data_IF_222025709840
#
_entry.id   IF_222025709840
#
_cell.length_a   1.000
_cell.length_b   1.000
_cell.length_c   1.000
_cell.angle_alpha   90.00
_cell.angle_beta   90.00
_cell.angle_gamma   90.00
#
_symmetry.space_group_name_H-M   'P 1'
#
loop_
_entity.id
_entity.type
_entity.pdbx_description
1 polymer ?
#
# COMPACT_ATOMS: atom_id res chain seq x y z
N UNK A 1 -17.65 49.91 41.65
CA UNK A 1 -16.67 48.66 41.59
C UNK A 1 -16.79 48.11 40.16
N UNK A 2 -17.96 48.47 39.70
CA UNK A 2 -18.79 48.07 38.13
C UNK A 2 -17.66 48.49 36.94
N UNK A 3 -17.39 50.01 37.39
CA UNK A 3 -16.69 50.95 36.21
C UNK A 3 -15.37 50.60 36.22
N UNK A 4 -14.40 49.78 37.31
CA UNK A 4 -13.54 49.43 37.63
C UNK A 4 -13.36 47.48 36.24
N UNK A 5 -14.56 47.00 36.65
CA UNK A 5 -14.62 45.66 35.99
C UNK A 5 -14.39 46.24 34.52
N UNK A 6 -15.62 47.15 33.64
CA UNK A 6 -15.77 47.66 32.26
C UNK A 6 -14.73 48.27 31.51
N UNK A 7 -14.02 48.88 32.54
CA UNK A 7 -12.43 49.11 31.98
C UNK A 7 -11.43 47.96 31.83
N UNK A 8 -12.16 46.63 32.46
CA UNK A 8 -10.69 46.01 32.70
C UNK A 8 -9.81 45.80 33.42
N UNK A 9 -9.89 46.67 34.43
CA UNK A 9 -8.79 47.08 35.23
C UNK A 9 -8.99 45.88 36.68
N UNK A 10 -9.66 45.13 37.00
CA UNK A 10 -10.23 44.95 38.18
C UNK A 10 -10.00 43.01 37.56
N UNK A 11 -10.52 42.81 36.14
CA UNK A 11 -10.24 41.57 35.51
C UNK A 11 -9.66 41.68 34.30
N UNK A 12 -8.88 41.16 33.68
CA UNK A 12 -8.14 41.29 32.83
C UNK A 12 -8.70 40.08 31.99
N UNK A 13 -9.47 39.93 30.58
CA UNK A 13 -9.82 39.15 29.88
C UNK A 13 -9.10 39.38 28.70
N UNK A 14 -9.29 38.61 27.50
CA UNK A 14 -8.93 38.51 26.24
C UNK A 14 -9.59 39.25 25.24
N UNK A 15 -10.91 38.95 25.83
CA UNK A 15 -11.76 39.74 25.10
C UNK A 15 -12.20 40.93 26.24
N UNK A 16 -12.68 42.00 25.95
CA UNK A 16 -12.68 43.25 26.69
C UNK A 16 -14.41 43.07 27.26
N UNK A 17 -14.92 43.76 28.50
CA UNK A 17 -16.09 43.40 28.76
C UNK A 17 -17.22 44.45 28.35
N UNK A 18 -18.41 44.07 27.71
CA UNK A 18 -19.05 44.77 26.90
C UNK A 18 -20.65 44.90 27.62
N UNK A 19 -20.44 45.92 28.23
CA UNK A 19 -21.74 46.28 29.03
C UNK A 19 -23.27 46.31 27.94
N UNK A 20 -24.12 45.57 28.33
CA UNK A 20 -25.52 45.75 28.21
C UNK A 20 -26.72 46.12 28.63
N UNK A 21 -27.50 47.40 28.21
CA UNK A 21 -28.97 47.45 29.11
C UNK A 21 -30.26 46.81 28.73
N UNK A 22 -30.75 45.66 29.26
CA UNK A 22 -31.96 45.20 28.84
C UNK A 22 -33.35 45.97 28.71
N UNK A 23 -34.18 45.26 28.68
CA UNK A 23 -35.81 46.03 29.06
C UNK A 23 -35.72 44.94 30.21
N UNK A 24 -36.30 46.13 31.01
CA UNK A 24 -37.13 45.68 31.88
C UNK A 24 -38.15 44.85 32.16
N UNK A 25 -39.00 44.44 33.17
CA UNK A 25 -39.96 43.84 33.52
C UNK A 25 -41.08 44.36 33.28
N UNK A 26 -41.18 45.81 33.19
CA UNK A 26 -42.73 46.72 32.57
C UNK A 26 -42.25 47.16 31.62
N UNK A 27 -41.17 47.32 30.54
CA UNK A 27 -40.52 47.70 28.98
C UNK A 27 -41.40 45.92 28.82
N UNK A 28 -40.96 44.74 29.44
CA UNK A 28 -41.68 43.47 28.38
C UNK A 28 -43.38 43.76 28.25
N UNK A 29 -43.72 43.78 30.03
CA UNK A 29 -45.49 43.68 30.15
C UNK A 29 -46.08 45.06 29.22
N UNK A 30 -45.53 46.19 28.83
CA UNK A 30 -45.75 47.05 27.41
C UNK A 30 -45.11 46.66 26.25
N UNK A 31 -44.82 45.62 25.85
CA UNK A 31 -44.29 45.34 24.55
C UNK A 31 -43.78 46.53 23.95
N UNK A 32 -42.58 46.94 24.98
CA UNK A 32 -41.86 48.23 24.03
C UNK A 32 -40.83 47.38 22.88
N UNK A 33 -41.24 48.21 21.69
CA UNK A 33 -40.09 47.48 20.50
C UNK A 33 -39.08 47.75 20.87
N UNK A 34 -38.31 46.88 20.07
CA UNK A 34 -36.76 46.61 20.48
C UNK A 34 -35.61 47.59 19.59
N UNK A 35 -36.34 48.03 18.67
CA UNK A 35 -35.34 49.46 18.32
C UNK A 35 -35.39 50.61 19.33
N UNK A 36 -36.45 51.03 19.98
CA UNK A 36 -36.70 52.07 20.82
C UNK A 36 -35.90 51.56 22.21
N UNK A 37 -35.98 50.39 22.79
CA UNK A 37 -35.02 49.82 23.61
C UNK A 37 -33.84 50.10 23.43
N UNK A 38 -32.97 50.09 22.09
CA UNK A 38 -31.42 50.05 21.55
C UNK A 38 -31.48 51.67 21.63
N UNK A 39 -32.39 52.12 20.96
CA UNK A 39 -32.41 53.71 21.18
C UNK A 39 -32.11 54.17 22.85
N UNK A 40 -32.82 53.52 23.77
CA UNK A 40 -32.56 53.94 25.04
C UNK A 40 -31.33 53.58 25.44
N UNK A 41 -30.89 52.40 25.03
CA UNK A 41 -29.50 51.80 25.49
C UNK A 41 -28.52 53.05 25.09
N UNK A 42 -28.52 53.23 23.85
CA UNK A 42 -27.92 54.51 23.43
C UNK A 42 -27.56 55.79 24.17
N UNK A 43 -28.62 56.29 24.52
CA UNK A 43 -28.83 57.43 24.99
C UNK A 43 -28.33 57.06 26.69
N UNK A 44 -28.69 56.48 26.94
CA UNK A 44 -28.16 55.92 28.50
C UNK A 44 -26.43 55.55 28.96
N UNK A 45 -26.14 55.10 27.95
CA UNK A 45 -24.54 55.10 27.90
C UNK A 45 -24.13 56.57 27.40
N UNK A 46 -24.29 57.02 26.54
CA UNK A 46 -24.22 58.42 26.40
C UNK A 46 -24.89 60.21 27.45
N UNK A 47 -25.47 59.40 27.85
CA UNK A 47 -26.09 60.94 28.79
C UNK A 47 -25.45 60.60 30.19
N UNK A 48 -24.84 59.15 30.63
CA UNK A 48 -24.08 58.87 32.28
C UNK A 48 -22.92 59.24 32.15
N UNK A 49 -22.48 60.21 32.75
CA UNK A 49 -21.61 61.00 33.52
C UNK A 49 -20.02 59.72 33.51
N UNK A 50 -20.43 59.02 34.09
CA UNK A 50 -19.54 57.71 34.58
C UNK A 50 -19.37 57.13 33.39
N UNK A 51 -20.24 56.32 32.11
CA UNK A 51 -20.08 55.64 31.24
C UNK A 51 -19.84 56.20 29.89
N UNK A 52 -19.74 58.08 29.96
CA UNK A 52 -20.00 58.54 28.64
C UNK A 52 -18.56 58.45 27.96
N UNK A 53 -17.68 57.78 28.44
CA UNK A 53 -16.35 57.59 27.74
C UNK A 53 -16.22 56.41 27.16
N UNK A 54 -17.36 55.16 27.70
CA UNK A 54 -16.77 54.01 27.27
C UNK A 54 -18.06 53.69 26.53
N UNK A 55 -19.41 54.65 25.60
CA UNK A 55 -19.97 54.53 25.46
C UNK A 55 -19.83 54.00 23.87
N UNK A 56 -18.64 54.40 22.89
CA UNK A 56 -18.48 54.02 21.98
C UNK A 56 -18.12 52.43 21.59
N UNK A 57 -18.11 51.76 23.08
CA UNK A 57 -17.46 50.10 23.12
C UNK A 57 -18.75 49.45 23.76
N UNK A 58 -19.81 49.95 24.31
CA UNK A 58 -21.11 49.36 25.52
C UNK A 58 -22.37 49.26 24.32
N UNK A 59 -23.17 48.76 25.08
CA UNK A 59 -24.48 48.36 24.08
C UNK A 59 -24.46 47.27 23.23
N UNK A 60 -25.60 46.73 23.26
CA UNK A 60 -25.93 45.57 22.08
C UNK A 60 -25.18 45.43 21.13
N UNK A 61 -25.55 46.64 20.01
CA UNK A 61 -24.65 47.00 18.94
C UNK A 61 -23.65 46.37 19.44
N UNK A 62 -22.87 46.92 19.68
CA UNK A 62 -21.58 47.13 20.16
C UNK A 62 -21.02 45.73 20.28
N UNK A 63 -21.80 44.69 21.11
CA UNK A 63 -21.87 43.15 20.88
C UNK A 63 -21.61 42.46 20.29
N UNK A 64 -22.97 42.81 19.04
CA UNK A 64 -23.21 42.08 18.43
C UNK A 64 -22.14 42.12 17.31
N UNK A 65 -21.63 43.61 17.01
CA UNK A 65 -20.50 43.50 16.14
C UNK A 65 -19.36 43.01 16.22
N UNK A 66 -18.95 43.17 18.20
CA UNK A 66 -17.62 41.99 18.15
C UNK A 66 -17.59 40.87 17.82
N UNK A 67 -19.05 40.29 18.47
CA UNK A 67 -19.11 38.71 18.55
C UNK A 67 -18.96 38.45 16.78
N UNK A 68 -19.52 38.96 16.37
CA UNK A 68 -19.77 38.81 14.82
C UNK A 68 -18.25 38.80 13.94
N UNK A 69 -17.46 39.78 14.32
CA UNK A 69 -15.94 40.15 14.30
C UNK A 69 -15.10 39.00 14.40
N UNK A 70 -15.43 38.63 16.03
CA UNK A 70 -14.73 37.13 16.53
C UNK A 70 -14.88 36.17 15.84
N UNK A 71 -16.27 35.77 15.63
CA UNK A 71 -16.91 34.37 14.83
C UNK A 71 -16.09 34.54 13.43
N UNK A 72 -15.89 35.33 12.94
CA UNK A 72 -15.47 35.37 11.37
C UNK A 72 -13.68 35.28 11.32
N UNK A 73 -13.08 35.56 12.60
CA UNK A 73 -11.86 35.40 13.06
C UNK A 73 -11.52 34.13 12.93
N UNK A 74 -12.06 33.24 14.40
CA UNK A 74 -12.43 32.10 14.36
C UNK A 74 -12.50 31.16 13.21
N UNK A 75 -13.32 31.11 12.43
CA UNK A 75 -13.83 30.24 11.43
C UNK A 75 -12.66 30.79 10.31
N UNK A 76 -12.33 32.13 10.01
CA UNK A 76 -10.92 32.37 8.89
C UNK A 76 -9.77 31.32 9.12
N UNK A 77 -9.57 31.51 10.70
CA UNK A 77 -8.65 30.80 11.46
C UNK A 77 -8.59 29.04 11.40
N UNK A 78 -9.76 28.53 11.96
CA UNK A 78 -10.01 27.28 11.60
C UNK A 78 -10.17 26.78 10.30
N UNK A 79 -10.12 27.52 8.71
CA UNK A 79 -10.94 26.61 7.81
C UNK A 79 -9.78 26.10 7.34
N UNK A 80 -8.22 26.74 7.01
CA UNK A 80 -6.93 26.25 6.87
C UNK A 80 -6.99 24.79 7.58
N UNK A 81 -6.85 24.83 8.23
CA UNK A 81 -6.84 23.21 9.13
C UNK A 81 -7.90 22.70 8.91
N UNK A 82 -8.80 22.74 8.41
CA UNK A 82 -10.19 21.99 8.34
C UNK A 82 -9.63 21.37 6.92
N UNK A 83 -9.24 22.04 6.00
CA UNK A 83 -8.65 22.27 4.61
C UNK A 83 -8.06 21.18 4.57
N UNK A 84 -6.85 21.03 5.39
CA UNK A 84 -5.43 20.37 5.35
C UNK A 84 -5.99 18.69 5.99
N UNK A 85 -6.97 18.78 7.14
CA UNK A 85 -7.58 17.81 7.60
C UNK A 85 -8.14 17.04 6.52
N UNK A 86 -8.57 17.45 5.48
CA UNK A 86 -9.92 17.15 4.72
C UNK A 86 -9.18 16.65 3.34
N UNK A 87 -8.28 17.27 3.00
CA UNK A 87 -7.43 16.76 1.72
C UNK A 87 -6.14 15.58 2.66
N UNK A 88 -5.72 15.59 3.73
CA UNK A 88 -4.91 14.71 4.35
C UNK A 88 -6.03 13.29 4.33
N UNK A 89 -7.30 13.12 4.73
CA UNK A 89 -7.98 12.27 4.99
C UNK A 89 -8.89 11.57 3.59
N UNK A 90 -8.62 12.30 2.30
CA UNK A 90 -9.24 12.07 1.26
C UNK A 90 -7.77 11.20 0.58
N UNK A 91 -6.57 11.52 1.01
CA UNK A 91 -5.67 10.93 0.13
C UNK A 91 -5.09 10.04 1.33
N UNK A 92 -5.49 9.54 2.50
CA UNK A 92 -5.38 8.22 3.05
C UNK A 92 -6.83 7.52 2.65
N UNK A 93 -7.64 8.12 2.27
CA UNK A 93 -9.08 7.12 2.33
C UNK A 93 -8.46 6.44 0.55
N UNK A 94 -7.99 7.25 -0.93
CA UNK A 94 -7.82 7.03 -1.90
C UNK A 94 -6.86 6.37 -1.90
N UNK A 95 -5.81 6.34 -0.83
CA UNK A 95 -4.69 4.88 -0.96
C UNK A 95 -5.23 3.46 -0.34
N UNK A 96 -6.20 3.68 0.50
CA UNK A 96 -6.58 2.39 1.15
C UNK A 96 -7.81 1.96 0.00
N UNK A 97 -8.47 2.79 -0.86
CA UNK A 97 -9.04 2.41 -1.96
C UNK A 97 -8.23 1.59 -2.97
N UNK A 98 -7.64 2.50 -3.72
CA UNK A 98 -6.05 1.49 -4.10
C UNK A 98 -5.93 0.25 -3.79
N UNK A 99 -5.38 0.20 -2.75
CA UNK A 99 -5.14 -1.34 -1.19
C UNK A 99 -6.79 -2.33 -1.65
N UNK A 100 -7.20 -1.99 -1.93
CA UNK A 100 -8.56 -2.74 -1.88
C UNK A 100 -9.25 -3.32 -3.34
N UNK A 101 -8.33 -2.39 -4.46
CA UNK A 101 -8.53 -3.12 -5.88
C UNK A 101 -10.45 -2.77 -6.54
N UNK A 102 -10.12 -3.12 -7.59
CA UNK A 102 -11.22 -2.60 -8.17
C UNK A 102 -13.02 -3.32 -7.75
N UNK A 103 -14.25 -2.81 -7.58
CA UNK A 103 -15.41 -3.20 -7.07
C UNK A 103 -15.39 -4.51 -8.09
N UNK A 104 -15.90 -5.45 -7.99
CA UNK A 104 -16.47 -6.79 -8.13
C UNK A 104 -17.53 -7.00 -8.55
N UNK A 105 -18.15 -6.86 -9.60
CA UNK A 105 -19.78 -7.48 -9.74
C UNK A 105 -20.38 -7.94 -9.17
N UNK A 106 -21.47 -7.68 -8.74
CA UNK A 106 -22.08 -8.96 -7.41
C UNK A 106 -23.16 -10.36 -8.13
N UNK A 107 -23.21 -10.20 -9.68
CA UNK A 107 -23.63 -11.05 -10.73
C UNK A 107 -22.56 -12.37 -10.72
N UNK A 108 -23.38 -13.05 -10.84
CA UNK A 108 -22.40 -14.37 -11.08
C UNK A 108 -21.28 -13.77 -12.36
N UNK A 109 -21.83 -13.51 -13.51
CA UNK A 109 -21.16 -13.25 -14.53
C UNK A 109 -19.98 -12.03 -14.49
N UNK A 110 -20.12 -10.99 -13.53
CA UNK A 110 -19.50 -10.41 -12.93
C UNK A 110 -17.79 -11.20 -12.21
N UNK A 111 -18.00 -11.89 -11.16
CA UNK A 111 -17.48 -12.89 -10.71
C UNK A 111 -16.56 -13.42 -11.68
N UNK A 112 -16.96 -14.34 -12.73
CA UNK A 112 -16.50 -15.04 -13.38
C UNK A 112 -15.07 -14.46 -14.57
N UNK A 113 -16.06 -13.48 -15.12
CA UNK A 113 -15.20 -12.34 -15.74
C UNK A 113 -14.06 -11.87 -14.63
N UNK A 114 -14.17 -11.62 -13.78
CA UNK A 114 -12.94 -11.02 -12.28
C UNK A 114 -11.75 -12.22 -12.63
N UNK A 115 -12.07 -13.65 -12.54
CA UNK A 115 -11.59 -14.61 -11.97
C UNK A 115 -10.95 -14.69 -13.16
N UNK A 116 -11.35 -15.37 -14.22
CA UNK A 116 -10.69 -14.83 -15.77
C UNK A 116 -9.93 -13.79 -16.15
N UNK A 117 -9.74 -12.56 -15.30
CA UNK A 117 -9.24 -11.50 -15.42
C UNK A 117 -7.82 -11.82 -14.82
N UNK A 118 -7.81 -12.55 -13.80
CA UNK A 118 -6.92 -13.25 -12.82
C UNK A 118 -5.83 -13.40 -12.88
N UNK A 119 -6.47 -14.47 -13.71
CA UNK A 119 -5.77 -15.90 -14.08
C UNK A 119 -5.07 -15.34 -15.60
N UNK A 120 -5.78 -14.70 -16.46
CA UNK A 120 -4.63 -13.91 -17.74
C UNK A 120 -3.94 -13.47 -17.28
N UNK A 121 -3.91 -12.24 -16.03
CA UNK A 121 -2.79 -11.63 -15.90
C UNK A 121 -1.63 -12.35 -15.10
N UNK A 122 -2.06 -13.52 -14.38
CA UNK A 122 -0.89 -14.53 -13.68
C UNK A 122 -0.35 -15.27 -14.57
N UNK A 123 -1.21 -15.66 -15.44
CA UNK A 123 -0.55 -16.44 -17.20
C UNK A 123 0.54 -15.51 -17.70
N UNK A 124 0.32 -13.83 -18.13
CA UNK A 124 1.07 -13.54 -18.64
C UNK A 124 2.26 -13.11 -17.92
N UNK A 125 2.47 -12.83 -16.65
CA UNK A 125 2.99 -12.56 -15.46
C UNK A 125 4.06 -13.79 -15.16
N UNK A 126 3.83 -14.99 -15.18
CA UNK A 126 4.53 -16.20 -14.82
C UNK A 126 5.01 -16.37 -16.33
N UNK A 127 4.66 -15.93 -17.60
CA UNK A 127 5.49 -16.27 -19.16
C UNK A 127 6.40 -15.13 -19.38
N UNK A 128 6.35 -13.90 -18.76
CA UNK A 128 7.60 -12.98 -18.25
C UNK A 128 8.55 -13.45 -17.63
N UNK A 129 8.35 -13.98 -16.79
CA UNK A 129 9.24 -14.41 -15.82
C UNK A 129 9.62 -15.76 -16.55
N UNK A 130 9.36 -16.59 -17.03
CA UNK A 130 9.92 -17.72 -17.77
C UNK A 130 10.46 -17.15 -19.46
N UNK A 131 10.30 -16.28 -19.83
CA UNK A 131 10.68 -15.52 -20.84
C UNK A 131 12.28 -14.83 -20.77
N UNK A 132 11.89 -14.95 -19.36
CA UNK A 132 13.73 -13.23 -19.59
C UNK A 132 13.19 -11.94 -18.93
N UNK A 133 12.12 -11.69 -19.62
CA UNK A 133 11.62 -10.49 -19.43
C UNK A 133 11.81 -9.73 -17.71
N UNK A 134 11.44 -10.97 -16.68
CA UNK A 134 11.30 -10.64 -15.73
C UNK A 134 12.65 -11.80 -15.06
N UNK A 135 13.08 -11.19 -14.07
CA UNK A 135 13.91 -12.21 -13.37
C UNK A 135 13.35 -13.60 -13.00
N UNK A 136 14.00 -14.70 -13.47
CA UNK A 136 14.01 -15.66 -13.10
C UNK A 136 14.17 -16.80 -13.91
N UNK A 137 13.83 -16.88 -15.32
CA UNK A 137 14.04 -17.50 -16.46
C UNK A 137 15.26 -18.11 -16.02
N UNK A 138 16.58 -16.93 -16.45
CA UNK A 138 17.77 -17.15 -16.04
C UNK A 138 18.27 -18.23 -15.64
N UNK A 139 17.92 -18.21 -14.26
CA UNK A 139 18.97 -19.28 -13.38
C UNK A 139 17.80 -21.08 -13.84
N UNK A 140 16.92 -20.98 -15.00
CA UNK A 140 16.74 -22.39 -15.54
C UNK A 140 17.85 -22.51 -16.58
N UNK A 141 18.30 -21.31 -16.94
CA UNK A 141 19.39 -21.68 -18.51
C UNK A 141 20.61 -21.65 -17.84
N UNK A 142 21.19 -21.05 -16.48
CA UNK A 142 21.82 -21.50 -15.85
C UNK A 142 21.90 -23.08 -15.00
N UNK A 143 20.86 -23.82 -15.09
CA UNK A 143 20.77 -25.21 -14.63
C UNK A 143 21.67 -25.77 -15.85
N UNK A 144 20.64 -25.69 -16.68
CA UNK A 144 21.13 -26.31 -18.04
C UNK A 144 22.18 -26.15 -18.94
N UNK A 145 23.04 -24.38 -18.89
CA UNK A 145 24.18 -24.22 -19.46
C UNK A 145 25.23 -24.37 -19.07
N UNK A 146 25.42 -24.66 -17.31
CA UNK A 146 26.39 -24.77 -16.16
C UNK A 146 26.55 -25.35 -15.44
N UNK A 147 25.47 -25.68 -14.66
CA UNK A 147 25.73 -26.73 -13.21
C UNK A 147 25.51 -28.17 -13.73
N UNK A 148 24.46 -28.37 -14.75
CA UNK A 148 24.60 -30.06 -15.18
C UNK A 148 25.73 -30.56 -16.15
N UNK A 149 25.91 -29.40 -16.92
CA UNK A 149 27.30 -29.74 -17.80
C UNK A 149 29.06 -30.19 -16.59
N UNK A 150 28.93 -28.82 -15.70
CA UNK A 150 29.45 -29.41 -14.63
C UNK A 150 29.59 -30.90 -13.89
N UNK A 151 28.44 -31.20 -13.59
CA UNK A 151 27.53 -32.02 -13.00
C UNK A 151 28.76 -33.91 -13.40
N UNK A 152 28.08 -33.54 -15.30
CA UNK A 152 28.16 -34.71 -15.89
C UNK A 152 29.71 -34.86 -16.48
N UNK A 153 31.01 -33.69 -16.01
CA UNK A 153 32.12 -33.87 -16.66
C UNK A 153 33.21 -33.99 -15.07
N UNK A 154 31.83 -34.05 -13.51
CA UNK A 154 32.81 -34.52 -12.04
C UNK A 154 32.58 -35.76 -12.14
N UNK A 155 31.68 -36.88 -13.26
CA UNK A 155 31.63 -38.25 -13.44
C UNK A 155 32.53 -38.42 -14.61
N UNK A 156 34.13 -39.10 -13.23
CA UNK A 156 35.32 -39.44 -13.44
C UNK A 156 34.98 -41.10 -15.19
N UNK A 157 34.14 -40.54 -15.86
CA UNK A 157 34.29 -41.33 -16.84
C UNK A 157 35.14 -42.37 -17.48
N UNK A 158 37.20 -40.84 -17.24
CA UNK A 158 38.03 -41.37 -17.71
C UNK A 158 38.56 -43.11 -17.08
N UNK A 159 37.78 -42.62 -15.74
CA UNK A 159 38.46 -44.10 -14.61
C UNK A 159 37.32 -45.37 -14.93
N UNK A 160 36.32 -44.83 -15.54
CA UNK A 160 35.45 -45.71 -15.62
C UNK A 160 35.57 -46.69 -17.10
N UNK A 161 35.87 -46.35 -18.26
CA UNK A 161 36.60 -46.48 -19.42
C UNK A 161 37.80 -46.52 -19.37
N UNK A 162 38.70 -46.33 -18.48
CA UNK A 162 40.19 -46.79 -18.35
C UNK A 162 40.55 -48.63 -19.19
N UNK A 163 41.45 -48.61 -19.92
CA UNK A 163 41.30 -49.51 -20.34
C UNK A 163 41.42 -51.19 -19.57
N UNK A 164 41.72 -50.85 -18.31
CA UNK A 164 41.88 -51.73 -16.76
C UNK A 164 40.38 -52.10 -16.89
N UNK A 165 39.60 -51.43 -16.65
CA UNK A 165 38.04 -51.35 -16.01
C UNK A 165 37.22 -51.93 -17.80
N UNK A 166 37.52 -51.35 -18.31
CA UNK A 166 37.10 -51.78 -19.86
C UNK A 166 37.60 -53.81 -19.92
N UNK A 167 38.84 -53.76 -20.00
CA UNK A 167 38.99 -55.57 -20.01
C UNK A 167 39.10 -56.36 -18.92
N UNK A 168 38.44 -55.74 -17.83
CA UNK A 168 37.66 -56.32 -16.70
C UNK A 168 35.98 -56.40 -17.15
N UNK A 169 35.81 -55.64 -17.21
CA UNK A 169 34.17 -55.85 -17.52
C UNK A 169 33.71 -56.27 -19.14
N UNK A 170 34.64 -57.10 -19.94
CA UNK A 170 34.56 -57.46 -21.18
C UNK A 170 35.24 -58.69 -20.87
N UNK A 171 35.84 -58.84 -20.27
CA UNK A 171 36.40 -60.43 -19.68
C UNK A 171 35.00 -61.18 -18.56
N UNK A 172 34.65 -60.32 -17.44
CA UNK A 172 33.67 -60.83 -16.51
C UNK A 172 31.88 -60.95 -17.14
N UNK A 173 31.75 -60.46 -18.74
CA UNK A 173 30.42 -60.63 -19.67
C UNK A 173 30.23 -61.72 -20.46
N UNK A 174 31.79 -61.46 -21.39
CA UNK A 174 31.58 -62.41 -22.32
C UNK A 174 32.66 -63.50 -22.18
N UNK A 175 33.23 -63.60 -20.91
CA UNK A 175 34.45 -64.40 -21.21
C UNK A 175 36.05 -64.25 -21.85
N UNK A 176 36.71 -64.96 -21.82
CA UNK A 176 38.11 -65.06 -22.53
C UNK A 176 37.40 -65.51 -23.83
N UNK A 177 37.58 -64.43 -24.98
CA UNK A 177 37.12 -65.13 -26.38
C UNK A 177 38.51 -64.65 -27.51
N UNK A 178 38.77 -65.77 -27.63
CA UNK A 178 40.38 -65.28 -28.64
C UNK A 178 39.89 -65.25 -30.11
N UNK A 179 39.47 -64.53 -30.42
CA UNK A 179 39.24 -63.67 -31.63
C UNK A 179 38.41 -64.79 -32.79
N UNK A 180 36.80 -63.77 -33.28
CA UNK A 180 36.48 -63.65 -34.35
C UNK A 180 34.62 -63.23 -34.63
N UNK A 181 34.60 -62.95 -32.90
CA UNK A 181 32.77 -62.21 -32.30
C UNK A 181 33.79 -61.14 -31.24
N UNK A 182 33.03 -59.61 -32.07
CA UNK A 182 32.32 -58.50 -30.87
C UNK A 182 32.07 -58.96 -29.51
N UNK A 183 33.20 -58.58 -28.53
CA UNK A 183 31.81 -58.70 -26.86
C UNK A 183 30.99 -57.73 -26.76
N UNK A 184 29.49 -58.03 -27.30
CA UNK A 184 28.88 -57.44 -27.02
C UNK A 184 27.96 -57.54 -26.14
N UNK A 185 27.86 -58.16 -25.27
CA UNK A 185 27.18 -58.13 -23.51
C UNK A 185 28.21 -57.28 -23.07
N UNK A 186 29.83 -57.22 -22.79
CA UNK A 186 30.74 -55.99 -22.55
C UNK A 186 30.46 -54.84 -22.98
N UNK A 187 30.43 -54.41 -23.91
CA UNK A 187 30.30 -52.94 -24.48
C UNK A 187 29.08 -52.83 -23.87
N UNK A 188 27.32 -53.43 -23.67
CA UNK A 188 26.30 -53.32 -23.50
C UNK A 188 26.43 -52.82 -22.23
N UNK A 189 26.54 -53.80 -21.18
CA UNK A 189 27.57 -53.53 -19.63
C UNK A 189 28.04 -52.46 -19.51
N UNK A 190 28.79 -51.72 -20.23
CA UNK A 190 30.02 -50.24 -20.16
C UNK A 190 28.99 -49.38 -20.39
N UNK A 191 27.88 -49.19 -21.42
CA UNK A 191 27.39 -47.99 -21.93
C UNK A 191 26.18 -48.47 -20.89
N UNK A 192 25.47 -48.91 -20.07
CA UNK A 192 24.99 -49.23 -18.99
C UNK A 192 25.34 -49.03 -17.95
N UNK A 193 26.73 -49.02 -17.43
CA UNK A 193 27.20 -48.40 -16.07
C UNK A 193 27.28 -47.15 -16.58
N UNK A 194 27.62 -46.62 -17.39
CA UNK A 194 27.72 -45.58 -17.82
C UNK A 194 26.52 -44.15 -17.78
N UNK A 195 25.77 -44.86 -18.68
CA UNK A 195 24.31 -44.33 -18.43
C UNK A 195 23.92 -44.28 -17.14
N UNK A 196 24.01 -45.30 -16.61
CA UNK A 196 23.21 -45.22 -14.75
C UNK A 196 23.94 -44.06 -14.24
N UNK A 197 25.69 -43.64 -14.39
CA UNK A 197 25.86 -42.65 -13.49
C UNK A 197 25.61 -41.62 -13.79
N UNK A 198 25.20 -41.44 -15.35
CA UNK A 198 24.26 -40.30 -15.55
C UNK A 198 23.20 -39.34 -14.73
N UNK A 199 22.23 -40.26 -14.71
CA UNK A 199 20.99 -40.53 -13.95
C UNK A 199 21.14 -39.45 -12.49
N UNK A 200 22.13 -39.56 -11.63
CA UNK A 200 22.00 -39.20 -10.48
C UNK A 200 21.83 -37.06 -10.73
N UNK A 201 23.05 -36.78 -11.58
CA UNK A 201 23.01 -35.72 -11.66
C UNK A 201 21.93 -35.18 -13.06
N UNK A 202 21.35 -36.03 -13.92
CA UNK A 202 19.93 -35.47 -14.32
C UNK A 202 18.52 -35.55 -13.40
N UNK A 203 18.58 -36.20 -12.41
CA UNK A 203 17.91 -35.99 -11.71
C UNK A 203 17.84 -34.66 -10.55
N UNK A 204 19.21 -34.41 -10.48
CA UNK A 204 19.30 -33.14 -9.54
C UNK A 204 19.19 -31.79 -10.60
N UNK A 205 19.24 -31.82 -11.57
CA UNK A 205 18.95 -30.90 -12.06
C UNK A 205 17.33 -30.69 -12.55
N UNK A 206 16.64 -31.78 -12.45
CA UNK A 206 15.27 -31.65 -12.48
C UNK A 206 14.71 -31.33 -11.68
N UNK A 207 15.59 -31.77 -10.30
CA UNK A 207 14.85 -31.18 -9.12
C UNK A 207 14.81 -29.41 -8.80
N UNK A 208 16.05 -29.53 -9.06
CA UNK A 208 16.47 -27.83 -8.99
C UNK A 208 15.76 -26.69 -9.91
N UNK A 209 15.48 -27.47 -10.93
CA UNK A 209 14.81 -26.95 -11.93
C UNK A 209 13.19 -26.62 -11.72
N UNK A 210 12.32 -27.36 -10.52
CA UNK A 210 11.27 -27.76 -10.25
C UNK A 210 11.41 -26.78 -9.05
N UNK A 211 12.29 -26.65 -8.39
CA UNK A 211 12.21 -25.69 -7.48
C UNK A 211 12.07 -24.40 -7.71
N UNK A 212 13.24 -24.12 -9.10
CA UNK A 212 12.89 -22.65 -9.62
C UNK A 212 11.46 -22.52 -9.75
N UNK A 213 10.84 -23.31 -10.55
CA UNK A 213 9.76 -23.04 -11.62
C UNK A 213 8.35 -22.87 -9.96
N UNK A 214 8.52 -23.91 -8.86
CA UNK A 214 7.68 -23.51 -8.11
C UNK A 214 7.78 -21.68 -6.98
N UNK A 215 8.98 -21.15 -6.79
CA UNK A 215 9.63 -20.08 -6.65
C UNK A 215 8.75 -19.35 -7.59
N UNK A 216 9.16 -19.43 -9.11
CA UNK A 216 8.21 -18.21 -9.93
C UNK A 216 6.93 -18.33 -9.75
N UNK A 217 5.95 -19.46 -9.73
CA UNK A 217 5.06 -19.40 -9.17
C UNK A 217 4.32 -18.43 -8.32
N UNK A 218 5.22 -18.43 -7.04
CA UNK A 218 4.54 -18.21 -5.80
C UNK A 218 5.21 -16.34 -6.45
N UNK A 219 6.50 -16.15 -6.83
CA UNK A 219 6.29 -14.82 -7.51
C UNK A 219 5.69 -13.99 -8.00
N UNK A 220 4.77 -14.80 -9.42
CA UNK A 220 4.22 -14.42 -9.71
C UNK A 220 2.31 -14.29 -9.36
N UNK A 221 2.17 -15.60 -8.63
CA UNK A 221 1.26 -15.24 -7.61
C UNK A 221 1.31 -13.71 -7.02
N UNK A 222 2.00 -13.27 -6.37
CA UNK A 222 2.33 -12.32 -5.59
C UNK A 222 2.33 -11.13 -6.61
N UNK A 223 3.04 -10.74 -7.05
CA UNK A 223 2.82 -9.72 -8.14
C UNK A 223 1.40 -9.36 -9.23
N UNK A 224 1.07 -10.74 -9.06
CA UNK A 224 -0.63 -10.68 -9.79
C UNK A 224 -1.77 -10.02 -8.77
N UNK A 225 -1.31 -10.45 -7.73
CA UNK A 225 -2.13 -9.61 -6.33
C UNK A 225 -1.47 -8.21 -6.10
N UNK A 226 -0.41 -7.56 -6.11
CA UNK A 226 -0.26 -6.51 -6.39
C UNK A 226 -1.00 -5.14 -7.08
N UNK A 227 -0.28 -6.09 -8.66
CA UNK A 227 -1.09 -5.67 -9.62
C UNK A 227 -2.93 -5.48 -10.33
N UNK A 228 -3.42 -6.19 -9.18
CA UNK A 228 -4.75 -6.04 -9.15
C UNK A 228 -5.29 -4.75 -8.22
N UNK A 229 -4.35 -4.87 -7.31
CA UNK A 229 -4.57 -3.73 -6.27
C UNK A 229 -3.73 -2.33 -6.77
N UNK A 230 -3.51 -2.68 -8.06
CA UNK A 230 -2.64 -1.15 -8.68
C UNK A 230 -2.89 -0.32 -9.46
N UNK A 231 -4.51 -0.99 -10.00
CA UNK A 231 -5.10 -0.51 -11.14
C UNK A 231 -5.78 1.42 -10.57
N UNK A 232 -5.19 2.33 -11.27
CA UNK A 232 -6.64 3.57 -10.53
C UNK A 232 -7.24 3.60 -11.14
N UNK A 233 -8.45 3.77 -10.40
CA UNK A 233 -10.00 4.07 -10.94
C UNK A 233 -9.65 5.66 -11.41
N UNK A 234 -9.70 5.10 -12.94
CA UNK A 234 -10.30 6.38 -13.70
C UNK A 234 -11.29 7.08 -13.60
#
# INVERSE_FOLDING_TARGET
>A
MLLKILEGRAYRLQFPWIGVVNRSQQDINKSVDMIAARRRERDYFANTPEYKHLAHRMGSEHLAKSLSKHLESVIKSRIPGLQSLITKTVAELETELTRLGKPIANDAGGKLYTIMEICRMFDGIYKEHLDGVRPGGEKIYHVFDNQFPVAIKRLQFDKQLSMENVRKLITEADGYQPHLIAPEQGYRRLIESCLVSIRGPAEAAVDTVHGILKELVHKAINETHVSCSAVPTK
#
